data_IF_695122567276
#
_entry.id   IF_695122567276
#
_cell.length_a   1.000
_cell.length_b   1.000
_cell.length_c   1.000
_cell.angle_alpha   90.00
_cell.angle_beta   90.00
_cell.angle_gamma   90.00
#
_symmetry.space_group_name_H-M   'P 1'
#
loop_
_entity.id
_entity.type
_entity.pdbx_description
1 polymer ?
#
# COMPACT_ATOMS: atom_id res chain seq x y z
N UNK A 1 16.72 2.93 8.74
CA UNK A 1 15.53 2.44 7.86
C UNK A 1 14.24 3.00 8.66
N UNK A 2 13.32 2.78 7.57
CA UNK A 2 12.18 2.98 8.01
C UNK A 2 11.61 1.89 8.56
N UNK A 3 10.43 3.15 9.56
CA UNK A 3 9.94 2.07 10.55
C UNK A 3 8.48 1.84 9.80
N UNK A 4 7.72 0.23 9.87
CA UNK A 4 6.84 -0.29 9.76
C UNK A 4 5.84 -0.56 11.02
N UNK A 5 4.44 -0.09 10.82
CA UNK A 5 3.80 -0.02 11.77
C UNK A 5 3.62 -1.48 12.29
N UNK A 6 3.44 -1.24 14.04
CA UNK A 6 3.59 -2.62 14.70
C UNK A 6 1.78 -3.18 14.30
N UNK A 7 1.69 -4.27 13.54
CA UNK A 7 0.06 -4.72 13.15
C UNK A 7 -0.18 -5.63 14.11
N UNK A 8 0.22 -5.48 15.42
CA UNK A 8 -0.25 -6.48 16.57
C UNK A 8 -0.92 -5.79 17.47
N UNK A 9 -1.45 -4.11 17.32
CA UNK A 9 -2.00 -3.30 18.35
C UNK A 9 -3.24 -2.34 18.31
N UNK A 10 -3.59 -3.20 16.04
CA UNK A 10 -4.73 -2.69 16.30
C UNK A 10 -6.14 -3.62 16.20
N UNK A 11 -7.43 -3.65 15.85
CA UNK A 11 -8.52 -3.78 16.57
C UNK A 11 -8.63 -5.40 15.56
N UNK A 12 -7.65 -5.42 14.75
CA UNK A 12 -7.82 -6.94 14.12
C UNK A 12 -5.78 -6.96 13.85
N UNK A 13 -5.83 -8.57 14.66
CA UNK A 13 -3.62 -8.67 14.49
C UNK A 13 -3.67 -8.88 13.11
N UNK A 14 -3.44 -7.77 12.40
CA UNK A 14 -3.15 -7.71 10.90
C UNK A 14 -1.33 -8.76 11.20
N UNK A 15 -0.76 -8.64 12.08
CA UNK A 15 0.24 -9.30 12.37
C UNK A 15 0.30 -10.84 11.62
N UNK A 16 -0.48 -11.72 11.66
CA UNK A 16 -1.07 -12.91 11.21
C UNK A 16 -0.83 -13.07 9.55
N UNK A 17 -1.65 -12.19 9.07
CA UNK A 17 -1.40 -11.87 7.74
C UNK A 17 -0.43 -11.93 7.31
N UNK A 18 0.84 -10.97 7.62
CA UNK A 18 1.93 -10.90 7.46
C UNK A 18 2.79 -12.18 7.69
N UNK A 19 2.59 -12.87 8.54
CA UNK A 19 3.41 -14.51 8.94
C UNK A 19 3.02 -15.01 7.92
N UNK A 20 1.23 -15.67 7.22
CA UNK A 20 0.77 -15.59 6.05
C UNK A 20 1.76 -15.59 4.77
N UNK A 21 1.50 -14.51 4.73
CA UNK A 21 2.35 -14.30 3.12
C UNK A 21 4.45 -14.93 3.35
N UNK A 22 4.80 -14.44 4.37
CA UNK A 22 5.98 -15.02 4.73
C UNK A 22 6.21 -16.37 3.92
N UNK A 23 5.07 -17.28 5.11
CA UNK A 23 5.15 -18.62 4.88
C UNK A 23 4.86 -18.96 3.72
N UNK A 24 3.85 -18.71 3.24
CA UNK A 24 3.58 -18.93 1.72
C UNK A 24 4.51 -18.69 0.48
N UNK A 25 5.32 -17.49 0.73
CA UNK A 25 6.48 -17.40 -0.27
C UNK A 25 7.64 -18.28 0.32
N UNK A 26 7.84 -18.46 1.22
CA UNK A 26 8.91 -19.19 1.81
C UNK A 26 8.58 -20.83 1.44
N UNK A 27 7.81 -21.42 1.75
CA UNK A 27 6.97 -22.34 1.35
C UNK A 27 7.10 -23.00 -0.34
N UNK A 28 6.39 -22.10 -1.19
CA UNK A 28 6.77 -21.72 -2.30
C UNK A 28 8.15 -22.08 -2.66
N UNK A 29 9.25 -21.21 -2.43
CA UNK A 29 10.55 -21.53 -2.35
C UNK A 29 11.50 -22.78 -1.94
N UNK A 30 11.05 -23.22 -1.37
CA UNK A 30 11.58 -24.59 -0.74
C UNK A 30 10.99 -25.83 -1.45
N UNK A 31 9.77 -25.77 -2.33
CA UNK A 31 9.46 -26.30 -3.10
C UNK A 31 9.60 -26.64 -4.50
N UNK A 32 10.80 -25.56 -4.98
CA UNK A 32 11.08 -25.55 -6.29
C UNK A 32 11.79 -26.59 -5.91
N UNK A 33 12.25 -27.50 -7.10
CA UNK A 33 13.17 -28.62 -7.49
C UNK A 33 14.21 -27.36 -7.73
N UNK A 34 15.30 -26.84 -7.35
CA UNK A 34 16.12 -26.12 -7.45
C UNK A 34 16.72 -25.64 -5.94
N UNK A 35 17.97 -25.57 -5.78
CA UNK A 35 18.99 -25.00 -4.95
C UNK A 35 19.53 -24.02 -5.06
N UNK A 36 19.42 -22.78 -5.98
CA UNK A 36 19.72 -21.26 -6.18
C UNK A 36 18.98 -20.74 -7.12
N UNK A 37 18.39 -19.45 -6.49
CA UNK A 37 17.02 -18.99 -7.34
C UNK A 37 17.35 -17.37 -7.25
N UNK A 38 17.16 -16.98 -8.28
CA UNK A 38 17.49 -15.44 -8.86
C UNK A 38 15.85 -15.19 -8.88
N UNK A 39 15.97 -14.42 -7.61
CA UNK A 39 14.32 -13.89 -7.52
C UNK A 39 13.93 -12.37 -7.90
N UNK A 40 13.01 -12.54 -9.19
CA UNK A 40 12.66 -10.83 -9.75
C UNK A 40 11.09 -10.71 -9.72
N UNK A 41 10.97 -9.61 -9.12
CA UNK A 41 10.04 -8.62 -8.63
C UNK A 41 9.64 -7.29 -9.59
N UNK A 42 8.17 -7.54 -9.92
CA UNK A 42 8.16 -6.34 -10.79
C UNK A 42 7.56 -5.01 -9.73
N UNK A 43 7.85 -3.89 -10.23
CA UNK A 43 8.02 -2.78 -8.88
C UNK A 43 7.45 -2.41 -8.29
N UNK A 44 5.46 -2.32 -8.55
CA UNK A 44 4.36 -2.40 -7.62
C UNK A 44 4.32 -3.62 -6.52
N UNK A 45 4.85 -5.17 -6.84
CA UNK A 45 4.92 -5.88 -5.66
C UNK A 45 5.89 -5.61 -4.96
N UNK A 46 7.45 -5.31 -5.40
CA UNK A 46 7.98 -5.43 -4.55
C UNK A 46 8.19 -3.73 -3.88
N UNK A 47 7.27 -2.69 -3.98
CA UNK A 47 6.70 -1.95 -3.43
C UNK A 47 5.77 -2.34 -1.92
N UNK A 48 5.52 -3.28 -2.66
CA UNK A 48 3.78 -3.91 -1.18
C UNK A 48 4.46 -4.70 -0.33
N UNK A 49 5.65 -5.98 -0.85
CA UNK A 49 6.46 -6.79 -0.37
C UNK A 49 7.05 -6.20 0.74
N UNK A 50 7.58 -5.03 0.92
CA UNK A 50 8.35 -4.18 1.99
C UNK A 50 7.69 -3.97 3.04
N UNK A 51 5.94 -3.83 3.10
CA UNK A 51 5.03 -3.85 4.04
C UNK A 51 5.03 -5.87 4.67
N UNK A 52 5.49 -6.70 4.21
CA UNK A 52 5.47 -8.17 4.38
C UNK A 52 7.15 -8.47 5.04
N UNK A 53 7.86 -8.21 4.31
CA UNK A 53 8.92 -8.15 4.68
C UNK A 53 9.67 -7.46 5.68
N UNK A 54 9.50 -6.66 6.76
CA UNK A 54 10.28 -5.59 7.89
C UNK A 54 11.49 -5.51 7.70
N UNK A 55 12.39 -6.81 7.91
CA UNK A 55 13.56 -6.70 8.34
C UNK A 55 14.40 -7.16 6.55
N UNK A 56 13.71 -6.85 5.74
CA UNK A 56 14.06 -7.21 4.34
C UNK A 56 13.73 -8.22 4.26
N UNK A 57 14.15 -8.91 2.79
CA UNK A 57 14.28 -9.69 1.95
C UNK A 57 15.94 -11.22 2.68
N UNK A 58 15.92 -10.36 3.48
CA UNK A 58 17.90 -11.49 3.93
C UNK A 58 17.09 -12.68 4.51
N UNK A 59 15.57 -12.87 4.83
CA UNK A 59 14.80 -14.47 5.20
C UNK A 59 15.04 -15.16 3.89
N UNK A 60 15.13 -14.58 2.96
CA UNK A 60 14.78 -15.38 1.95
C UNK A 60 15.90 -16.24 1.23
N UNK A 61 17.30 -15.90 1.85
CA UNK A 61 18.65 -15.91 1.49
C UNK A 61 18.49 -17.63 2.48
N UNK A 62 17.82 -18.24 3.28
CA UNK A 62 17.72 -19.51 3.64
C UNK A 62 16.81 -20.44 3.17
N UNK A 63 16.05 -19.69 2.03
CA UNK A 63 15.14 -20.67 0.99
C UNK A 63 15.29 -20.46 -0.44
N UNK A 64 16.82 -20.90 -0.53
CA UNK A 64 17.44 -20.91 -1.67
C UNK A 64 17.40 -19.99 -2.99
N UNK A 65 17.33 -18.40 -2.07
CA UNK A 65 17.25 -17.37 -2.83
C UNK A 65 18.67 -16.80 -3.11
N UNK A 66 19.87 -16.63 -3.93
CA UNK A 66 20.66 -16.28 -3.73
C UNK A 66 21.11 -14.66 -4.02
N UNK A 67 19.97 -13.90 -4.83
CA UNK A 67 19.54 -12.63 -5.05
C UNK A 67 18.08 -11.92 -5.10
N UNK A 68 18.16 -11.17 -5.04
CA UNK A 68 16.77 -10.43 -5.35
C UNK A 68 17.09 -8.88 -6.22
N UNK A 69 16.21 -9.18 -7.42
CA UNK A 69 16.26 -7.89 -7.79
C UNK A 69 14.78 -7.56 -8.24
N UNK A 70 14.65 -6.34 -8.67
CA UNK A 70 13.31 -5.39 -9.34
C UNK A 70 13.77 -5.73 -10.88
N UNK A 71 12.73 -6.30 -11.46
CA UNK A 71 12.28 -6.57 -12.97
C UNK A 71 12.83 -4.79 -13.29
N UNK A 72 14.09 -4.90 -14.33
CA UNK A 72 14.87 -3.96 -14.78
C UNK A 72 15.14 -4.14 -16.62
N UNK A 73 15.20 -3.32 -17.15
CA UNK A 73 15.73 -3.79 -19.06
C UNK A 73 16.89 -4.30 -18.53
N UNK A 74 17.99 -3.92 -18.14
CA UNK A 74 18.96 -4.46 -17.96
C UNK A 74 19.17 -5.66 -16.94
N UNK A 75 19.81 -6.64 -17.81
CA UNK A 75 19.74 -8.42 -17.49
C UNK A 75 21.31 -8.37 -17.15
N UNK A 76 22.02 -7.60 -16.98
CA UNK A 76 23.57 -7.75 -16.73
C UNK A 76 23.64 -7.78 -14.75
N UNK A 77 22.89 -7.77 -14.26
CA UNK A 77 23.06 -8.06 -12.81
C UNK A 77 22.85 -9.81 -12.46
N UNK A 78 21.72 -10.44 -13.25
CA UNK A 78 21.52 -11.41 -13.02
C UNK A 78 22.57 -12.56 -13.28
N UNK A 79 22.57 -13.52 -11.66
CA UNK A 79 23.47 -14.38 -11.46
C UNK A 79 23.75 -15.81 -12.63
N UNK A 80 24.78 -16.10 -13.33
CA UNK A 80 24.70 -17.15 -14.16
C UNK A 80 24.58 -18.50 -12.91
N UNK A 81 23.46 -19.80 -14.36
CA UNK A 81 23.65 -21.21 -13.38
C UNK A 81 21.90 -20.71 -11.90
N UNK A 82 21.19 -19.47 -12.60
CA UNK A 82 20.11 -19.99 -10.71
C UNK A 82 19.12 -20.12 -11.72
N UNK A 83 17.95 -20.45 -11.13
CA UNK A 83 16.61 -20.38 -11.41
C UNK A 83 16.05 -19.27 -11.57
N UNK A 84 15.65 -18.87 -12.37
CA UNK A 84 15.10 -17.74 -12.51
C UNK A 84 13.42 -17.37 -11.78
N UNK A 85 13.07 -16.91 -10.73
CA UNK A 85 11.46 -17.02 -10.77
C UNK A 85 11.17 -15.67 -10.54
N UNK A 86 10.39 -15.03 -11.53
CA UNK A 86 9.58 -13.71 -11.15
C UNK A 86 8.05 -14.07 -10.01
N UNK A 87 8.11 -12.68 -9.43
CA UNK A 87 7.02 -12.42 -9.13
C UNK A 87 6.12 -11.40 -9.43
N UNK A 88 5.11 -11.47 -9.71
CA UNK A 88 3.99 -10.13 -10.38
C UNK A 88 2.91 -10.16 -9.65
N UNK A 89 1.95 -9.05 -9.94
CA UNK A 89 0.27 -9.03 -10.15
C UNK A 89 0.08 -10.03 -11.51
N UNK A 90 -1.32 -10.79 -11.25
CA UNK A 90 -1.97 -11.09 -12.26
C UNK A 90 -2.64 -10.02 -13.10
N UNK A 91 -1.32 -9.86 -14.02
CA UNK A 91 -1.67 -8.60 -15.12
C UNK A 91 -1.43 -8.80 -16.21
N UNK A 92 -2.06 -8.61 -17.07
CA UNK A 92 -1.04 -8.75 -18.74
C UNK A 92 -0.06 -7.94 -18.72
N UNK A 93 -0.10 -6.75 -18.19
CA UNK A 93 1.23 -5.93 -18.30
C UNK A 93 2.56 -6.23 -17.49
N UNK A 94 2.38 -7.09 -16.60
CA UNK A 94 3.34 -7.40 -16.01
C UNK A 94 3.71 -8.81 -16.62
N UNK A 95 2.74 -9.70 -16.72
CA UNK A 95 2.81 -11.00 -17.46
C UNK A 95 3.85 -10.82 -18.94
N UNK A 96 3.34 -9.75 -19.71
CA UNK A 96 4.32 -9.16 -20.90
C UNK A 96 5.65 -8.55 -20.68
N UNK A 97 5.69 -7.95 -19.41
CA UNK A 97 7.46 -7.18 -18.87
C UNK A 97 8.22 -8.51 -18.93
N UNK A 98 7.31 -9.67 -18.00
CA UNK A 98 8.39 -10.64 -17.57
C UNK A 98 8.58 -11.74 -19.05
N UNK A 99 7.93 -11.78 -19.93
CA UNK A 99 7.70 -12.17 -21.32
C UNK A 99 9.33 -11.48 -21.69
N UNK A 100 8.78 -10.11 -21.95
CA UNK A 100 10.06 -9.59 -22.52
C UNK A 100 11.19 -9.46 -21.48
N UNK A 101 11.20 -9.32 -20.67
CA UNK A 101 12.50 -9.80 -19.57
C UNK A 101 13.22 -11.06 -19.98
N UNK A 102 12.17 -12.50 -20.59
CA UNK A 102 13.02 -13.37 -20.53
C UNK A 102 13.31 -13.71 -21.52
N UNK A 103 12.72 -13.07 -22.44
CA UNK A 103 13.44 -13.20 -23.82
C UNK A 103 14.46 -13.02 -24.08
N UNK A 104 14.71 -11.66 -23.68
CA UNK A 104 16.36 -11.28 -23.59
C UNK A 104 17.07 -12.42 -22.69
N UNK A 105 16.90 -12.57 -21.32
CA UNK A 105 17.78 -14.12 -21.27
C UNK A 105 18.31 -14.87 -21.88
N UNK A 106 16.81 -15.35 -22.81
CA UNK A 106 16.81 -16.66 -23.68
C UNK A 106 18.28 -15.88 -24.81
N UNK A 107 17.60 -14.60 -25.18
CA UNK A 107 18.57 -14.23 -26.33
C UNK A 107 20.29 -14.37 -25.91
N UNK A 108 20.62 -13.68 -24.55
CA UNK A 108 22.11 -14.17 -24.11
C UNK A 108 22.44 -15.28 -23.94
N UNK A 109 21.68 -16.16 -23.61
CA UNK A 109 22.14 -17.70 -23.39
C UNK A 109 22.26 -18.91 -24.33
N UNK A 110 22.82 -18.77 -25.27
CA UNK A 110 22.82 -19.65 -26.54
C UNK A 110 23.76 -21.10 -25.89
N UNK A 111 24.20 -20.96 -24.81
CA UNK A 111 24.31 -22.49 -24.42
C UNK A 111 23.72 -23.74 -24.03
N UNK A 112 23.46 -24.50 -25.38
CA UNK A 112 22.51 -25.26 -26.00
C UNK A 112 22.23 -26.69 -24.40
N UNK A 113 23.18 -26.64 -23.66
CA UNK A 113 23.62 -27.38 -22.42
C UNK A 113 23.08 -27.04 -21.13
N UNK A 114 22.87 -25.97 -21.11
CA UNK A 114 22.29 -25.15 -20.07
C UNK A 114 21.19 -24.26 -20.06
N UNK A 115 19.69 -25.01 -19.61
CA UNK A 115 18.48 -24.36 -20.37
C UNK A 115 18.16 -23.83 -19.23
N UNK A 116 18.46 -22.44 -18.60
CA UNK A 116 17.69 -21.66 -17.46
C UNK A 116 16.49 -21.74 -17.51
N UNK A 117 16.15 -21.75 -16.21
CA UNK A 117 14.61 -22.36 -15.83
C UNK A 117 13.84 -21.43 -15.13
N UNK A 118 13.11 -21.34 -16.06
CA UNK A 118 12.19 -20.20 -15.30
C UNK A 118 10.81 -20.42 -14.78
N UNK A 119 10.57 -19.25 -14.25
CA UNK A 119 8.94 -19.77 -13.12
C UNK A 119 8.15 -18.38 -13.00
N UNK A 120 7.37 -18.63 -13.18
CA UNK A 120 6.13 -16.59 -12.98
C UNK A 120 5.07 -17.63 -11.99
N UNK A 121 5.32 -16.73 -10.48
CA UNK A 121 4.22 -16.83 -9.76
C UNK A 121 3.41 -15.79 -9.44
N UNK A 122 2.07 -15.67 -9.59
CA UNK A 122 1.47 -14.11 -9.61
C UNK A 122 0.36 -13.83 -8.58
N UNK A 123 0.30 -12.73 -7.62
CA UNK A 123 -0.63 -12.22 -7.00
C UNK A 123 -1.73 -11.65 -7.70
N UNK A 124 -3.13 -12.71 -7.41
CA UNK A 124 -4.20 -12.61 -8.28
C UNK A 124 -4.56 -13.99 -8.60
N UNK A 125 -5.30 -13.91 -9.37
CA UNK A 125 -6.22 -14.46 -10.68
C UNK A 125 -5.57 -15.63 -11.40
N UNK A 126 -4.98 -16.35 -11.95
CA UNK A 126 -4.50 -16.79 -13.23
C UNK A 126 -5.46 -17.00 -14.43
N UNK A 127 -5.13 -16.14 -15.38
CA UNK A 127 -6.59 -16.48 -16.48
C UNK A 127 -5.62 -16.69 -17.84
N UNK A 128 -6.53 -17.13 -18.83
CA UNK A 128 -5.62 -17.46 -20.61
C UNK A 128 -4.90 -16.69 -20.91
N UNK A 129 -5.79 -14.89 -20.68
CA UNK A 129 -5.33 -13.65 -21.08
C UNK A 129 -3.28 -13.90 -20.33
N UNK A 130 -2.96 -14.62 -19.23
CA UNK A 130 -1.71 -14.10 -18.94
C UNK A 130 -1.04 -15.48 -19.73
N UNK A 131 -1.39 -16.57 -19.85
CA UNK A 131 -0.96 -17.32 -20.77
C UNK A 131 -0.86 -16.91 -21.85
N UNK A 132 -1.86 -16.42 -22.75
CA UNK A 132 -1.34 -15.99 -23.79
C UNK A 132 -0.24 -14.74 -23.87
N UNK A 133 0.19 -13.78 -22.55
CA UNK A 133 1.14 -12.97 -22.84
C UNK A 133 1.89 -13.13 -22.57
N UNK A 134 2.28 -14.06 -21.79
CA UNK A 134 3.12 -14.94 -21.47
C UNK A 134 4.20 -15.66 -23.11
N UNK A 135 3.27 -16.25 -23.66
CA UNK A 135 3.26 -17.35 -24.71
C UNK A 135 4.07 -16.54 -26.50
N UNK A 136 4.64 -15.40 -26.01
CA UNK A 136 5.51 -14.73 -26.92
C UNK A 136 7.00 -14.93 -27.28
N UNK A 137 7.81 -14.79 -28.37
CA UNK A 137 9.34 -14.98 -28.56
C UNK A 137 9.99 -15.96 -28.42
N UNK A 138 11.00 -16.72 -27.81
CA UNK A 138 11.80 -17.75 -27.06
C UNK A 138 11.51 -17.68 -25.56
N UNK A 139 10.35 -17.30 -24.79
CA UNK A 139 9.92 -17.69 -23.69
C UNK A 139 8.92 -18.57 -23.74
N UNK A 140 7.93 -18.63 -24.86
CA UNK A 140 7.02 -19.53 -25.34
C UNK A 140 7.29 -21.03 -24.62
N UNK A 141 6.23 -21.66 -23.67
CA UNK A 141 5.89 -22.87 -23.07
C UNK A 141 7.34 -22.63 -22.54
N UNK A 142 8.05 -21.72 -21.56
CA UNK A 142 9.14 -21.71 -20.59
C UNK A 142 8.72 -22.25 -19.48
N UNK A 143 8.18 -21.20 -18.89
CA UNK A 143 7.14 -21.12 -17.56
C UNK A 143 6.91 -21.92 -16.98
N UNK A 144 7.10 -22.41 -15.50
CA UNK A 144 6.39 -22.93 -14.88
C UNK A 144 5.91 -22.06 -13.75
N UNK A 145 4.60 -22.06 -13.97
CA UNK A 145 3.29 -21.07 -13.84
C UNK A 145 2.51 -21.44 -12.80
N UNK A 146 2.56 -20.68 -11.98
CA UNK A 146 1.07 -20.39 -10.41
C UNK A 146 0.62 -19.34 -9.64
N UNK A 147 0.00 -20.09 -8.72
CA UNK A 147 -0.44 -18.82 -7.91
C UNK A 147 0.23 -18.66 -6.56
N UNK A 148 0.48 -17.19 -5.98
CA UNK A 148 0.78 -17.15 -4.72
C UNK A 148 -0.25 -16.37 -4.21
N UNK A 149 -0.59 -17.15 -2.84
CA UNK A 149 -1.77 -16.71 -1.54
C UNK A 149 -1.76 -15.42 -1.28
N UNK A 150 -1.20 -14.62 -1.90
CA UNK A 150 -1.52 -13.12 -1.30
C UNK A 150 -2.81 -12.14 -1.85
N UNK A 151 -2.96 -11.59 -0.86
CA UNK A 151 -4.33 -10.64 -0.91
C UNK A 151 -4.04 -9.42 -0.20
N UNK A 152 -4.72 -8.76 0.21
CA UNK A 152 -4.57 -7.55 1.24
C UNK A 152 -3.32 -7.12 1.49
N UNK A 153 -2.44 -6.24 1.20
CA UNK A 153 -1.30 -5.84 2.12
C UNK A 153 -1.48 -4.62 3.51
N UNK A 154 -1.09 -5.30 4.38
CA UNK A 154 -1.28 -4.07 5.30
C UNK A 154 -0.34 -3.19 5.58
N UNK A 155 -0.57 -2.00 5.27
CA UNK A 155 -0.06 -0.49 5.57
C UNK A 155 -0.25 0.14 7.10
N UNK A 156 -1.24 -0.22 7.55
CA UNK A 156 -1.56 0.10 9.14
C UNK A 156 -1.93 -1.29 9.63
N UNK A 157 -2.05 -0.38 10.77
CA UNK A 157 -3.01 -0.94 11.84
C UNK A 157 -4.30 -1.32 11.69
N UNK A 158 -4.88 -0.40 10.73
CA UNK A 158 -6.28 -0.30 9.90
C UNK A 158 -6.29 0.00 9.17
N UNK A 159 -5.22 -0.21 7.96
CA UNK A 159 -5.62 -0.25 6.84
C UNK A 159 -4.90 -1.24 6.03
N UNK A 160 -5.40 -1.78 4.84
CA UNK A 160 -5.19 -2.78 3.95
C UNK A 160 -5.19 -2.35 2.45
N UNK A 161 -4.67 -2.55 1.81
CA UNK A 161 -4.50 -2.50 0.46
C UNK A 161 -4.38 -3.60 -0.90
N UNK A 162 -4.95 -3.99 -2.04
CA UNK A 162 -4.97 -4.66 -3.30
C UNK A 162 -3.58 -4.01 -3.28
N UNK A 163 -3.41 -2.90 -3.61
CA UNK A 163 -1.84 -2.31 -4.48
C UNK A 163 -2.47 -1.33 -6.03
N UNK A 164 -3.71 -2.18 -5.92
CA UNK A 164 -4.51 -1.52 -7.71
C UNK A 164 -4.89 -0.35 -7.51
N UNK A 165 -3.88 0.51 -8.68
CA UNK A 165 -3.94 2.19 -8.72
C UNK A 165 -5.07 2.48 -9.59
N UNK A 166 -5.02 1.28 -10.47
CA UNK A 166 -6.67 1.72 -11.54
C UNK A 166 -7.52 0.97 -11.58
N UNK A 167 -7.95 0.46 -10.57
CA UNK A 167 -9.64 -0.78 -10.55
C UNK A 167 -10.43 0.37 -10.84
N UNK A 168 -10.88 1.42 -10.46
CA UNK A 168 -12.14 2.13 -11.32
C UNK A 168 -11.78 2.67 -12.67
N UNK A 169 -10.96 2.94 -13.42
CA UNK A 169 -10.11 2.88 -14.82
C UNK A 169 -10.67 1.90 -15.22
N UNK A 170 -10.14 0.69 -15.05
CA UNK A 170 -10.01 -0.45 -15.77
C UNK A 170 -11.80 -0.89 -15.91
N UNK A 171 -12.38 -0.96 -14.92
CA UNK A 171 -13.84 -1.70 -14.54
C UNK A 171 -14.61 -0.57 -15.44
N UNK A 172 -14.59 1.01 -15.79
CA UNK A 172 -15.49 2.01 -15.72
C UNK A 172 -15.30 1.99 -17.29
N UNK A 173 -13.72 2.14 -18.04
CA UNK A 173 -13.05 2.73 -19.06
C UNK A 173 -12.92 1.51 -19.61
N UNK A 174 -12.28 0.54 -19.40
CA UNK A 174 -11.59 -0.46 -20.12
C UNK A 174 -12.97 -1.42 -19.90
N UNK A 175 -13.75 -1.14 -19.49
CA UNK A 175 -14.45 -2.66 -18.83
C UNK A 175 -13.99 -3.85 -18.73
N UNK A 176 -13.02 -3.71 -17.89
CA UNK A 176 -11.74 -5.12 -17.56
C UNK A 176 -12.41 -4.98 -15.83
N UNK A 177 -12.70 -6.12 -15.51
CA UNK A 177 -13.56 -6.30 -14.05
C UNK A 177 -12.44 -7.18 -13.32
N UNK A 178 -11.35 -7.47 -13.73
CA UNK A 178 -10.58 -8.84 -13.14
C UNK A 178 -10.33 -8.76 -12.06
N UNK A 179 -9.66 -7.30 -11.92
CA UNK A 179 -9.79 -6.86 -10.30
C UNK A 179 -10.78 -6.60 -9.04
N UNK A 180 -11.83 -6.94 -9.50
CA UNK A 180 -12.58 -7.45 -8.91
C UNK A 180 -13.02 -8.71 -8.35
N UNK A 181 -12.39 -9.79 -9.54
CA UNK A 181 -12.57 -11.61 -8.77
C UNK A 181 -10.98 -11.14 -7.46
N UNK A 182 -10.24 -10.63 -8.05
CA UNK A 182 -8.84 -10.60 -7.32
C UNK A 182 -9.43 -10.02 -5.87
N UNK A 183 -10.10 -9.39 -5.77
CA UNK A 183 -10.89 -8.36 -4.39
C UNK A 183 -11.67 -9.38 -4.01
N UNK A 184 -12.37 -10.30 -4.33
CA UNK A 184 -13.10 -11.56 -3.95
C UNK A 184 -12.28 -12.60 -3.42
N UNK A 185 -11.17 -12.93 -4.21
CA UNK A 185 -10.48 -14.09 -3.36
C UNK A 185 -9.23 -13.03 -2.32
N UNK A 186 -8.74 -11.42 -2.32
CA UNK A 186 -8.27 -11.51 -1.05
C UNK A 186 -9.28 -11.22 -0.24
N UNK A 187 -10.74 -11.27 0.02
CA UNK A 187 -11.72 -11.35 1.49
C UNK A 187 -11.84 -12.70 1.36
N UNK A 188 -11.90 -13.56 0.44
CA UNK A 188 -11.76 -14.87 1.03
C UNK A 188 -10.90 -15.43 2.02
N UNK A 189 -9.48 -14.85 1.23
CA UNK A 189 -7.94 -15.28 2.10
C UNK A 189 -8.59 -14.33 3.69
N UNK A 190 -8.76 -13.60 4.06
CA UNK A 190 -8.96 -12.56 5.23
C UNK A 190 -9.95 -13.54 5.86
N UNK A 191 -11.35 -13.89 5.27
CA UNK A 191 -12.27 -14.96 6.07
C UNK A 191 -10.80 -16.41 6.24
N UNK A 192 -10.34 -16.98 5.78
CA UNK A 192 -9.44 -17.92 5.65
C UNK A 192 -8.43 -17.88 7.40
N UNK A 193 -8.09 -16.50 7.61
CA UNK A 193 -7.13 -16.40 8.35
C UNK A 193 -7.87 -15.93 10.14
N UNK A 194 -9.15 -15.12 9.44
CA UNK A 194 -10.19 -14.40 10.94
C UNK A 194 -11.15 -14.83 11.04
N UNK A 195 -11.75 -15.88 10.11
CA UNK A 195 -13.13 -16.10 10.35
C UNK A 195 -13.99 -15.56 9.54
N UNK A 196 -15.06 -16.24 8.82
CA UNK A 196 -16.29 -15.06 7.85
C UNK A 196 -17.10 -14.12 8.79
N UNK A 197 -17.32 -13.68 7.56
CA UNK A 197 -17.86 -12.43 7.79
C UNK A 197 -19.26 -12.74 8.66
N UNK A 198 -19.72 -12.20 9.59
CA UNK A 198 -21.20 -12.44 10.15
C UNK A 198 -22.18 -12.10 9.42
N UNK A 199 -22.34 -10.77 8.87
CA UNK A 199 -22.99 -10.21 8.26
C UNK A 199 -22.22 -9.27 6.61
N UNK A 200 -22.87 -9.44 5.65
CA UNK A 200 -22.11 -8.70 4.50
C UNK A 200 -23.12 -7.82 4.17
N UNK A 201 -22.84 -6.79 3.75
CA UNK A 201 -23.73 -5.28 2.99
C UNK A 201 -22.85 -4.94 2.13
N UNK A 202 -23.54 -4.40 1.07
CA UNK A 202 -23.04 -4.04 -0.14
C UNK A 202 -23.54 -2.46 -0.74
N UNK A 203 -23.22 -1.72 -1.47
CA UNK A 203 -24.24 -0.65 -2.54
C UNK A 203 -23.28 -0.41 -3.40
N UNK A 204 -24.04 -0.92 -4.69
CA UNK A 204 -23.53 -0.63 -6.04
C UNK A 204 -22.90 -1.44 -6.71
N UNK A 205 -22.61 -1.55 -8.55
CA UNK A 205 -22.71 -2.95 -9.24
C UNK A 205 -21.42 -3.69 -8.62
N UNK A 206 -20.22 -2.49 -9.00
CA UNK A 206 -18.83 -3.52 -8.51
C UNK A 206 -18.94 -4.36 -7.53
N UNK A 207 -19.63 -4.16 -6.26
CA UNK A 207 -19.65 -4.31 -5.09
C UNK A 207 -20.69 -5.62 -4.75
N UNK A 208 -21.51 -5.61 -5.60
CA UNK A 208 -22.55 -6.60 -5.94
C UNK A 208 -21.46 -7.77 -6.74
N UNK A 209 -20.64 -7.64 -7.69
CA UNK A 209 -20.06 -8.67 -8.12
C UNK A 209 -19.05 -9.23 -7.57
N UNK A 210 -18.51 -8.06 -6.70
CA UNK A 210 -16.98 -8.83 -6.08
C UNK A 210 -18.07 -9.69 -4.21
N UNK A 211 -19.53 -9.37 -4.37
CA UNK A 211 -20.00 -10.03 -3.61
C UNK A 211 -20.45 -11.86 -3.93
N UNK A 212 -21.19 -11.94 -5.17
CA UNK A 212 -21.50 -12.84 -6.19
C UNK A 212 -19.64 -13.78 -6.33
N UNK A 213 -18.82 -13.17 -6.73
CA UNK A 213 -17.52 -14.22 -6.33
C UNK A 213 -16.81 -14.62 -4.74
N UNK A 214 -17.16 -13.44 -4.12
CA UNK A 214 -16.79 -14.08 -2.51
C UNK A 214 -17.89 -15.47 -2.29
N UNK A 215 -19.34 -15.26 -2.45
CA UNK A 215 -20.00 -16.32 -2.39
C UNK A 215 -19.68 -17.69 -3.25
N UNK A 216 -19.63 -17.44 -4.41
CA UNK A 216 -19.07 -18.84 -4.84
C UNK A 216 -17.88 -19.58 -4.43
N UNK A 217 -16.91 -18.95 -4.26
CA UNK A 217 -15.64 -18.98 -3.66
C UNK A 217 -16.32 -20.11 -2.06
N UNK A 218 -16.85 -19.39 -1.44
CA UNK A 218 -17.52 -19.70 -0.23
C UNK A 218 -18.46 -21.21 -0.30
N UNK A 219 -19.25 -21.13 -1.29
CA UNK A 219 -19.29 -22.48 -1.49
C UNK A 219 -18.34 -23.45 -2.60
N UNK A 220 -17.77 -23.25 -3.49
CA UNK A 220 -16.78 -24.12 -4.09
C UNK A 220 -15.47 -24.51 -2.80
N UNK A 221 -15.13 -23.50 -1.61
CA UNK A 221 -14.60 -24.14 -0.30
C UNK A 221 -15.00 -25.70 -0.02
N UNK A 222 -16.14 -25.60 -0.19
CA UNK A 222 -17.00 -26.94 0.90
C UNK A 222 -16.77 -27.99 -0.22
N UNK A 223 -16.33 -28.44 -1.27
CA UNK A 223 -16.78 -29.23 -2.24
C UNK A 223 -15.15 -30.11 -2.87
N UNK A 224 -14.21 -28.94 -2.63
CA UNK A 224 -12.71 -29.94 -3.42
C UNK A 224 -12.01 -30.57 -2.30
N UNK A 225 -12.43 -30.51 -1.10
CA UNK A 225 -12.36 -31.54 -0.33
C UNK A 225 -12.39 -32.57 0.31
N UNK A 226 -13.16 -33.24 -0.80
CA UNK A 226 -14.52 -34.46 -0.24
C UNK A 226 -13.90 -35.69 -0.96
N UNK A 227 -12.98 -35.76 -1.88
CA UNK A 227 -12.87 -36.50 -2.40
C UNK A 227 -10.95 -37.18 -2.63
N UNK A 228 -10.77 -37.76 -1.34
CA UNK A 228 -9.96 -39.27 -1.07
C UNK A 228 -9.38 -39.30 0.74
N UNK A 229 -9.52 -40.63 0.54
CA UNK A 229 -8.87 -41.16 1.79
C UNK A 229 -9.31 -40.67 3.18
N UNK A 230 -10.21 -41.86 3.80
CA UNK A 230 -10.63 -42.05 5.05
C UNK A 230 -9.46 -42.16 5.78
N UNK A 231 -8.97 -41.47 6.82
CA UNK A 231 -8.47 -41.58 7.97
C UNK A 231 -9.28 -40.41 9.16
N UNK A 232 -9.50 -40.97 10.36
CA UNK A 232 -10.16 -40.19 11.55
C UNK A 232 -8.54 -39.15 11.85
N UNK A 233 -9.06 -37.52 11.72
CA UNK A 233 -8.76 -36.80 12.12
C UNK A 233 -9.17 -36.11 12.50
N UNK A 234 -9.79 -35.12 13.37
CA UNK A 234 -11.06 -35.00 14.02
C UNK A 234 -11.30 -33.63 13.06
N UNK A 235 -12.73 -33.41 13.34
CA UNK A 235 -13.56 -31.81 13.06
C UNK A 235 -12.63 -30.91 13.83
N UNK A 236 -12.41 -29.74 13.46
CA UNK A 236 -11.57 -28.72 14.03
C UNK A 236 -12.62 -28.43 14.93
N UNK A 237 -12.81 -28.93 16.22
CA UNK A 237 -13.59 -28.65 17.53
C UNK A 237 -13.15 -27.47 18.08
N UNK A 238 -13.02 -26.22 17.09
CA UNK A 238 -12.90 -24.59 17.50
C UNK A 238 -13.28 -24.24 16.92
N UNK A 239 -14.36 -23.65 17.17
CA UNK A 239 -14.90 -22.89 16.63
C UNK A 239 -14.19 -20.92 16.91
N UNK A 240 -13.41 -21.27 15.83
CA UNK A 240 -12.95 -20.08 16.15
C UNK A 240 -13.95 -19.04 15.55
N UNK A 241 -14.11 -18.18 16.48
CA UNK A 241 -15.05 -17.03 16.92
C UNK A 241 -14.43 -16.35 16.29
N UNK A 242 -15.24 -15.67 14.69
CA UNK A 242 -14.35 -14.91 14.13
C UNK A 242 -14.42 -13.50 14.48
N UNK A 243 -13.31 -13.18 14.51
CA UNK A 243 -13.01 -11.84 14.16
C UNK A 243 -14.10 -10.76 13.59
N UNK A 244 -14.14 -11.44 12.70
CA UNK A 244 -14.76 -10.40 11.79
C UNK A 244 -16.20 -9.81 11.67
N UNK A 245 -17.27 -9.13 12.20
CA UNK A 245 -18.37 -8.58 12.29
C UNK A 245 -19.48 -8.45 10.96
N UNK A 246 -18.83 -7.38 10.21
CA UNK A 246 -19.69 -7.18 9.66
C UNK A 246 -18.76 -6.33 8.19
N UNK A 247 -18.82 -7.54 7.39
CA UNK A 247 -18.33 -6.89 5.62
C UNK A 247 -19.28 -5.26 5.13
N UNK A 248 -18.38 -4.14 4.49
CA UNK A 248 -19.50 -3.42 3.84
C UNK A 248 -18.77 -3.12 2.84
N UNK A 249 -19.35 -3.19 1.71
CA UNK A 249 -18.34 -3.38 0.07
C UNK A 249 -19.26 -1.80 -0.30
N UNK A 250 -18.90 -0.76 -0.84
CA UNK A 250 -19.17 -0.04 -1.14
C UNK A 250 -18.36 0.53 -2.89
N UNK A 251 -19.08 0.73 -3.87
CA UNK A 251 -18.73 1.17 -4.84
C UNK A 251 -18.33 2.58 -5.07
N UNK A 252 -17.02 2.76 -5.30
CA UNK A 252 -16.56 4.33 -5.39
C UNK A 252 -17.98 5.32 -6.00
N UNK A 253 -18.04 5.12 -7.03
CA UNK A 253 -19.27 6.18 -8.11
C UNK A 253 -20.64 5.75 -7.92
N UNK A 254 -20.49 5.31 -6.42
CA UNK A 254 -22.19 6.18 -5.36
C UNK A 254 -21.79 7.57 -4.57
N UNK A 255 -20.54 7.84 -5.03
CA UNK A 255 -20.26 9.00 -4.61
C UNK A 255 -18.92 9.41 -4.98
N UNK A 256 -18.90 10.36 -6.28
CA UNK A 256 -17.83 10.83 -6.93
C UNK A 256 -17.47 12.05 -5.93
N UNK A 257 -18.27 12.93 -5.57
CA UNK A 257 -18.54 14.18 -4.76
C UNK A 257 -17.32 14.36 -4.18
N UNK A 258 -17.07 13.15 -3.24
CA UNK A 258 -16.00 13.25 -1.74
C UNK A 258 -15.12 13.15 -2.24
N UNK A 259 -14.66 12.22 -3.53
CA UNK A 259 -13.00 12.34 -4.11
C UNK A 259 -13.00 13.59 -4.92
N UNK A 260 -13.57 14.22 -5.25
CA UNK A 260 -13.75 15.77 -6.23
C UNK A 260 -13.48 16.73 -5.28
N UNK A 261 -14.19 16.61 -3.90
CA UNK A 261 -13.92 17.87 -3.40
C UNK A 261 -12.14 17.70 -2.69
N UNK A 262 -11.85 19.17 -2.69
CA UNK A 262 -10.42 19.10 -2.04
C UNK A 262 -10.71 18.90 -0.50
N UNK A 263 -9.46 17.72 -0.63
CA UNK A 263 -9.67 16.96 1.03
C UNK A 263 -8.80 17.66 2.07
N UNK A 264 -9.33 18.10 3.39
CA UNK A 264 -8.59 19.07 4.17
C UNK A 264 -8.05 18.54 5.55
N UNK A 265 -8.13 17.14 5.31
CA UNK A 265 -7.25 16.60 6.29
C UNK A 265 -5.60 16.94 6.53
N UNK A 266 -4.78 16.72 7.71
CA UNK A 266 -3.18 16.82 7.60
C UNK A 266 -2.98 15.99 6.64
N UNK A 267 -3.16 14.67 6.80
CA UNK A 267 -2.70 13.49 5.60
C UNK A 267 -3.22 13.70 4.27
N UNK A 268 -4.41 13.98 3.95
CA UNK A 268 -4.91 13.72 3.04
C UNK A 268 -3.98 15.65 1.80
N UNK A 269 -3.87 16.52 2.40
CA UNK A 269 -3.29 17.30 2.10
C UNK A 269 -1.67 17.09 2.15
N UNK A 270 -1.42 16.69 2.66
CA UNK A 270 0.14 15.80 2.06
C UNK A 270 -0.41 15.04 0.98
N UNK A 271 -1.03 13.95 0.62
CA UNK A 271 -1.35 13.44 -0.17
C UNK A 271 -1.31 14.06 -1.77
N UNK A 272 -2.36 15.09 -1.49
CA UNK A 272 -2.67 16.14 -2.60
C UNK A 272 -1.39 16.72 -3.50
N UNK A 273 -0.58 17.29 -2.52
CA UNK A 273 0.65 17.54 -2.78
C UNK A 273 1.96 16.87 -2.87
N UNK A 274 2.14 15.98 -2.44
CA UNK A 274 3.67 15.12 -1.99
C UNK A 274 3.35 13.82 -2.18
N UNK A 275 1.93 13.29 -2.99
CA UNK A 275 1.94 11.71 -3.27
C UNK A 275 2.09 10.95 -2.52
N UNK A 276 1.05 10.33 -1.56
CA UNK A 276 1.51 9.20 -0.88
C UNK A 276 1.39 7.61 -1.28
N UNK A 277 2.33 6.99 -1.22
CA UNK A 277 2.43 6.09 -2.03
C UNK A 277 2.71 4.90 -0.74
N UNK A 278 1.68 4.25 -0.81
CA UNK A 278 1.89 3.00 0.81
C UNK A 278 2.52 3.31 1.83
N UNK A 279 2.00 4.41 2.21
CA UNK A 279 2.24 4.85 3.37
C UNK A 279 3.86 5.84 3.31
N UNK A 280 4.35 5.87 2.46
CA UNK A 280 5.42 7.34 2.18
C UNK A 280 5.20 8.20 1.26
N UNK A 281 5.79 9.37 1.54
CA UNK A 281 6.28 10.20 0.19
C UNK A 281 7.82 10.47 0.42
N UNK A 282 7.81 11.15 -0.52
CA UNK A 282 9.49 11.62 -0.85
C UNK A 282 9.46 12.60 -0.81
N UNK A 283 10.30 12.97 0.31
CA UNK A 283 10.87 14.77 0.22
C UNK A 283 12.69 14.90 0.69
N UNK A 284 12.62 15.83 0.23
CA UNK A 284 14.52 16.23 0.75
C UNK A 284 14.82 16.67 1.93
N UNK A 285 15.52 16.21 2.43
CA UNK A 285 16.44 16.85 3.75
C UNK A 285 15.98 18.36 3.44
N UNK A 286 16.20 19.30 2.77
CA UNK A 286 15.71 20.27 3.07
C UNK A 286 14.72 21.24 2.86
N UNK A 287 13.83 19.84 2.66
CA UNK A 287 12.25 20.26 3.10
C UNK A 287 12.05 20.11 4.69
N UNK A 288 12.68 18.69 4.59
CA UNK A 288 12.55 17.62 5.97
C UNK A 288 13.05 18.73 7.27
N UNK A 289 13.66 19.60 7.14
CA UNK A 289 14.96 19.88 8.31
C UNK A 289 14.53 21.94 8.52
N UNK A 290 14.29 22.19 7.10
CA UNK A 290 13.69 23.88 6.84
C UNK A 290 15.65 24.53 6.40
N UNK A 291 16.45 23.34 6.15
CA UNK A 291 17.71 23.68 6.04
C UNK A 291 18.38 23.76 4.82
N UNK A 292 18.53 25.06 4.14
CA UNK A 292 19.29 25.33 2.89
C UNK A 292 20.63 24.46 2.34
N UNK A 293 21.08 24.26 3.18
CA UNK A 293 22.50 23.74 3.30
C UNK A 293 22.95 22.29 3.00
N UNK A 294 20.93 21.51 3.45
CA UNK A 294 21.15 20.28 3.56
C UNK A 294 20.74 19.61 1.90
N UNK A 295 21.37 18.51 1.80
CA UNK A 295 20.71 17.53 0.82
C UNK A 295 19.44 18.11 0.11
N UNK A 296 19.57 18.06 -1.78
CA UNK A 296 17.71 18.29 -1.95
C UNK A 296 17.48 16.70 -3.01
N UNK A 297 18.57 15.96 -2.50
CA UNK A 297 17.84 14.51 -2.79
C UNK A 297 17.21 14.06 -2.13
N UNK A 298 15.84 13.57 -2.72
CA UNK A 298 14.58 13.03 -2.24
C UNK A 298 14.67 11.93 -1.66
N UNK A 299 14.34 11.77 -0.37
CA UNK A 299 14.14 10.29 0.53
C UNK A 299 13.29 10.03 0.99
N UNK A 300 12.92 8.76 1.30
CA UNK A 300 11.16 8.01 2.04
C UNK A 300 11.14 8.62 3.03
N UNK A 301 10.07 9.00 2.90
CA UNK A 301 9.44 8.96 4.56
C UNK A 301 8.30 8.15 4.52
N UNK A 302 8.25 7.61 5.78
CA UNK A 302 7.15 6.99 6.39
C UNK A 302 6.12 7.70 7.12
N UNK A 303 4.77 7.52 6.58
CA UNK A 303 3.74 8.51 7.50
C UNK A 303 2.71 6.76 7.47
N UNK A 304 3.01 6.89 9.19
CA UNK A 304 2.15 5.30 9.56
C UNK A 304 1.69 5.57 10.73
N UNK A 305 1.82 4.97 11.40
CA UNK A 305 1.19 5.04 13.44
C UNK A 305 2.59 4.20 14.26
N UNK A 306 3.41 4.56 13.72
CA UNK A 306 4.98 4.06 13.99
C UNK A 306 5.36 5.84 14.72
N UNK A 307 4.41 6.61 14.17
CA UNK A 307 4.79 7.96 14.59
C UNK A 307 3.39 8.04 15.39
N UNK A 308 3.71 8.62 16.96
CA UNK A 308 2.87 8.89 17.65
C UNK A 308 2.01 10.26 17.44
N UNK A 309 2.94 11.52 17.40
CA UNK A 309 2.54 12.27 17.07
C UNK A 309 1.74 12.51 15.62
N UNK A 310 2.05 12.20 14.74
CA UNK A 310 1.83 11.88 13.15
C UNK A 310 0.04 11.08 13.50
N UNK A 311 -0.04 9.67 14.10
CA UNK A 311 -1.12 9.37 14.63
C UNK A 311 -2.08 10.34 15.27
N UNK A 312 -1.43 11.49 15.90
CA UNK A 312 -2.77 12.70 16.51
C UNK A 312 -3.18 13.56 15.44
N UNK A 313 -2.22 13.98 14.56
CA UNK A 313 -2.54 14.48 13.78
C UNK A 313 -3.25 14.46 12.17
N UNK A 314 -3.23 13.63 11.92
CA UNK A 314 -3.63 12.64 10.67
C UNK A 314 -4.47 12.66 10.30
N UNK A 315 -5.53 12.68 11.32
CA UNK A 315 -7.16 13.30 10.31
C UNK A 315 -7.22 14.39 11.03
N UNK A 316 -7.08 15.34 11.67
CA UNK A 316 -7.17 16.70 11.77
C UNK A 316 -7.20 17.24 10.63
N UNK A 317 -8.33 18.84 10.97
CA UNK A 317 -8.53 19.75 9.74
C UNK A 317 -7.05 20.27 9.52
N UNK A 318 -6.31 20.08 8.65
CA UNK A 318 -5.17 21.53 8.64
C UNK A 318 -4.69 22.56 9.37
N UNK A 319 -5.82 23.39 9.44
CA UNK A 319 -5.98 24.64 10.00
C UNK A 319 -5.97 23.84 11.75
N UNK A 320 -5.90 23.14 11.98
CA UNK A 320 -5.65 23.16 13.14
C UNK A 320 -4.42 22.04 14.49
N UNK A 321 -3.73 22.12 13.04
CA UNK A 321 -2.33 21.49 13.22
C UNK A 321 -1.02 22.14 13.91
N UNK A 322 -1.48 23.34 13.53
CA UNK A 322 -0.10 24.42 14.35
C UNK A 322 -0.40 24.05 15.67
N UNK A 323 -1.80 24.48 16.25
CA UNK A 323 -2.22 24.61 17.69
C UNK A 323 -1.97 23.27 18.34
N UNK A 324 -2.53 21.69 17.90
CA UNK A 324 -2.06 20.13 18.09
C UNK A 324 -0.61 19.83 18.42
N UNK A 325 0.65 20.74 17.31
CA UNK A 325 1.81 20.44 17.44
C UNK A 325 2.71 21.27 18.35
N UNK A 326 1.84 22.36 18.85
CA UNK A 326 2.36 23.41 19.66
C UNK A 326 1.56 22.64 21.22
N UNK A 327 0.61 22.01 21.82
CA UNK A 327 0.32 21.29 22.60
C UNK A 327 1.21 20.28 22.99
N UNK A 328 2.04 19.21 21.70
CA UNK A 328 2.55 18.07 22.07
C UNK A 328 3.81 19.27 22.27
N UNK A 329 4.52 19.92 21.76
CA UNK A 329 6.17 20.96 21.98
C UNK A 329 6.10 21.14 23.33
N UNK A 330 4.92 21.72 23.88
CA UNK A 330 4.81 22.81 24.96
C UNK A 330 4.84 20.85 26.14
N UNK A 331 4.36 20.17 25.73
CA UNK A 331 4.38 18.90 26.82
C UNK A 331 5.30 18.05 27.02
N UNK A 332 6.10 18.28 25.75
CA UNK A 332 7.65 18.00 25.98
C UNK A 332 8.60 18.70 26.53
N UNK A 333 8.80 19.54 26.72
CA UNK A 333 9.21 20.91 26.89
C UNK A 333 8.92 21.04 28.58
N UNK A 334 7.51 20.72 28.79
CA UNK A 334 7.67 20.56 30.52
C UNK A 334 7.77 19.57 31.45
N UNK A 335 7.81 18.06 30.80
CA UNK A 335 8.53 17.21 30.97
C UNK A 335 10.22 17.37 31.47
N UNK A 336 10.77 17.91 30.48
CA UNK A 336 12.18 18.19 30.97
C UNK A 336 12.50 18.83 31.63
N UNK A 337 11.54 20.03 31.68
CA UNK A 337 12.21 21.09 32.76
C UNK A 337 11.19 20.67 34.26
N UNK A 338 10.39 20.06 34.05
CA UNK A 338 9.78 19.47 35.67
C UNK A 338 11.03 18.24 36.45
N UNK A 339 11.47 17.03 35.55
CA UNK A 339 12.38 16.30 35.75
C UNK A 339 13.92 17.39 36.40
N UNK A 340 14.35 18.63 35.18
CA UNK A 340 15.37 19.37 35.86
C UNK A 340 15.15 20.51 37.67
N UNK A 341 13.84 20.59 37.44
CA UNK A 341 13.59 20.81 38.90
C UNK A 341 13.75 20.17 39.44
N UNK A 342 13.14 19.11 39.85
CA UNK A 342 13.28 17.16 41.06
C UNK A 342 14.63 17.02 40.98
N UNK A 343 15.38 16.94 39.79
CA UNK A 343 16.47 16.19 39.87
C UNK A 343 17.55 16.21 41.08
N UNK A 344 17.66 17.50 41.81
CA UNK A 344 18.33 17.38 42.85
C UNK A 344 18.39 16.78 43.69
N UNK A 345 17.04 16.81 43.79
CA UNK A 345 16.28 15.59 44.95
C UNK A 345 15.88 14.40 44.95
N UNK A 346 16.37 13.95 43.81
CA UNK A 346 15.54 12.87 42.51
C UNK A 346 16.78 11.32 43.31
N UNK A 347 15.73 10.59 43.50
CA UNK A 347 16.78 9.07 43.55
C UNK A 347 17.60 8.52 42.36
N UNK A 348 18.34 7.89 42.61
CA UNK A 348 19.03 7.52 41.57
C UNK A 348 18.20 6.53 40.86
N UNK A 349 16.74 5.48 40.60
CA UNK A 349 16.08 5.18 40.52
C UNK A 349 15.37 5.82 39.57
N UNK A 350 14.87 7.13 40.37
CA UNK A 350 13.82 7.90 39.29
C UNK A 350 14.25 8.66 38.21
N UNK A 351 15.67 9.03 38.75
CA UNK A 351 16.99 9.54 37.29
C UNK A 351 16.94 8.70 36.09
N UNK A 352 17.10 7.00 36.68
CA UNK A 352 17.21 5.37 35.53
C UNK A 352 15.99 5.91 34.94
N UNK A 353 14.72 5.93 35.85
CA UNK A 353 13.70 6.15 35.18
C UNK A 353 12.84 6.77 34.12
N UNK A 354 13.57 7.92 34.26
CA UNK A 354 13.25 9.39 33.37
C UNK A 354 14.80 9.13 32.10
N UNK A 355 15.19 8.65 32.65
CA UNK A 355 16.97 8.40 31.53
C UNK A 355 16.30 7.72 30.36
N UNK A 356 15.05 6.96 31.22
CA UNK A 356 14.50 5.66 30.10
C UNK A 356 13.25 6.18 28.89
N UNK A 357 12.80 7.32 29.39
CA UNK A 357 11.86 8.23 28.52
C UNK A 357 13.08 9.31 27.54
N UNK A 358 13.73 9.35 27.60
CA UNK A 358 15.06 10.33 26.62
C UNK A 358 14.73 10.10 25.50
N UNK A 359 14.62 9.15 25.38
CA UNK A 359 15.40 8.72 23.59
C UNK A 359 13.52 8.74 22.80
N UNK A 360 12.35 8.57 24.08
CA UNK A 360 10.74 8.75 23.02
C UNK A 360 10.57 10.35 23.25
N UNK A 361 11.64 10.59 23.90
CA UNK A 361 10.78 12.30 24.14
C UNK A 361 11.65 13.05 22.83
N UNK A 362 12.93 12.94 22.54
CA UNK A 362 13.65 12.93 21.86
C UNK A 362 13.19 13.03 19.95
N UNK A 363 12.42 11.77 19.88
CA UNK A 363 11.87 11.13 18.85
C UNK A 363 10.65 11.99 18.64
N UNK A 364 9.95 12.04 19.92
CA UNK A 364 8.66 13.08 19.65
C UNK A 364 9.23 14.21 19.10
N UNK A 365 10.15 14.93 20.06
CA UNK A 365 10.40 16.48 19.26
C UNK A 365 10.76 16.45 17.87
N UNK A 366 11.91 15.36 17.49
CA UNK A 366 12.06 15.49 15.98
C UNK A 366 10.64 15.33 14.98
N UNK A 367 10.02 14.28 15.47
CA UNK A 367 8.76 14.58 14.46
C UNK A 367 8.08 16.03 14.52
N UNK A 368 7.87 16.28 15.50
CA UNK A 368 6.93 17.47 15.33
C UNK A 368 7.95 18.80 14.82
N UNK A 369 9.26 18.44 14.85
CA UNK A 369 10.16 19.70 13.44
C UNK A 369 9.71 19.30 12.87
N UNK A 370 9.69 18.00 12.25
CA UNK A 370 9.47 17.49 10.49
C UNK A 370 7.95 17.52 10.31
N UNK A 371 7.12 17.83 10.93
CA UNK A 371 5.71 18.00 11.12
C UNK A 371 5.52 19.01 10.86
N UNK A 372 6.08 20.29 11.48
CA UNK A 372 6.36 21.73 11.05
C UNK A 372 6.67 22.33 10.13
N UNK A 373 7.93 21.81 9.47
CA UNK A 373 8.29 21.71 8.34
C UNK A 373 7.64 21.70 7.30
N UNK A 374 7.35 20.23 7.21
CA UNK A 374 6.12 19.41 6.40
C UNK A 374 4.64 20.94 6.02
N UNK A 375 4.15 21.03 7.11
CA UNK A 375 2.95 22.16 7.27
C UNK A 375 3.89 23.41 6.64
N UNK A 376 5.06 24.23 7.24
CA UNK A 376 5.31 25.57 6.39
C UNK A 376 5.38 25.00 5.05
N UNK A 377 6.09 23.79 3.97
CA UNK A 377 5.90 23.53 2.88
C UNK A 377 4.53 23.31 2.27
N UNK A 378 3.52 22.82 3.30
CA UNK A 378 2.33 23.21 2.49
C UNK A 378 1.06 24.55 2.29
N UNK A 379 2.09 25.18 3.63
CA UNK A 379 1.13 26.81 3.52
C UNK A 379 1.46 27.59 2.73
N UNK A 380 2.44 26.96 1.64
CA UNK A 380 3.18 28.00 0.62
C UNK A 380 2.28 28.05 -0.56
N UNK A 381 1.31 26.45 -0.67
CA UNK A 381 0.24 26.10 -1.52
C UNK A 381 -1.13 26.69 -0.80
N UNK A 382 -1.58 26.26 0.06
CA UNK A 382 -2.50 26.47 1.24
C UNK A 382 -2.79 27.78 0.96
N UNK A 383 -1.68 28.57 1.38
CA UNK A 383 -2.42 29.90 1.72
C UNK A 383 -2.49 30.06 -0.11
N UNK A 384 -2.25 30.13 -0.92
CA UNK A 384 -1.88 30.84 -1.88
C UNK A 384 -3.81 31.43 -2.48
N UNK A 385 -4.01 32.01 -3.25
CA UNK A 385 -5.32 32.77 -3.58
C UNK A 385 -6.06 31.93 -4.12
N UNK A 386 -4.91 31.12 -5.54
CA UNK A 386 -5.46 29.85 -6.24
C UNK A 386 -6.09 28.91 -5.61
N UNK A 387 -5.74 28.16 -4.68
CA UNK A 387 -5.91 27.20 -3.74
C UNK A 387 -7.59 27.55 -2.93
N UNK A 388 -7.61 28.69 -2.49
CA UNK A 388 -9.01 29.93 -1.87
C UNK A 388 -10.16 29.58 -2.89
N UNK A 389 -9.09 30.26 -4.14
CA UNK A 389 -10.48 30.35 -5.02
C UNK A 389 -11.11 29.08 -5.65
N UNK A 390 -10.41 28.11 -5.59
CA UNK A 390 -10.92 26.89 -5.86
C UNK A 390 -11.82 26.07 -4.87
N UNK A 391 -11.22 26.46 -3.91
CA UNK A 391 -12.19 25.63 -2.58
C UNK A 391 -13.73 26.37 -2.59
N UNK A 392 -13.21 27.51 -2.19
CA UNK A 392 -14.44 28.73 -2.59
C UNK A 392 -15.68 28.13 -3.48
N UNK A 393 -15.03 27.72 -4.73
CA UNK A 393 -15.95 27.13 -6.18
C UNK A 393 -16.44 25.92 -5.62
N UNK A 394 -15.62 24.99 -4.95
CA UNK A 394 -16.77 23.51 -4.62
C UNK A 394 -17.61 23.57 -3.91
N UNK A 395 -17.23 24.20 -3.05
CA UNK A 395 -18.14 24.95 -1.42
C UNK A 395 -19.60 25.19 -2.71
N UNK A 396 -19.23 26.10 -3.50
CA UNK A 396 -20.58 26.81 -4.22
C UNK A 396 -21.28 25.64 -5.12
N UNK A 397 -20.57 24.74 -5.23
CA UNK A 397 -21.27 23.67 -6.41
C UNK A 397 -21.72 22.69 -5.33
N UNK A 398 -21.21 22.23 -4.24
CA UNK A 398 -22.15 21.23 -2.98
C UNK A 398 -23.17 22.23 -2.37
N UNK A 399 -23.03 24.08 -2.52
CA UNK A 399 -24.12 24.60 -2.03
C UNK A 399 -25.38 24.97 -3.03
N UNK A 400 -24.78 24.06 -4.20
CA UNK A 400 -25.76 23.99 -5.31
C UNK A 400 -26.41 25.59 -5.65
N UNK A 401 -25.45 26.65 -6.30
CA UNK A 401 -25.16 27.76 -6.30
C UNK A 401 -25.82 28.35 -7.67
N UNK A 402 -26.50 28.75 -8.14
CA UNK A 402 -27.06 29.51 -9.56
C UNK A 402 -25.70 29.90 -10.10
N UNK A 403 -24.48 30.53 -9.22
CA UNK A 403 -23.80 31.49 -9.76
C UNK A 403 -22.49 30.39 -10.38
N UNK A 404 -22.56 29.28 -10.37
CA UNK A 404 -22.10 28.37 -10.40
C UNK A 404 -21.32 28.43 -11.84
N UNK A 405 -22.00 28.39 -12.99
CA UNK A 405 -21.81 28.54 -14.37
C UNK A 405 -21.03 29.27 -15.12
N UNK A 406 -21.49 30.72 -14.60
CA UNK A 406 -20.72 32.17 -14.17
C UNK A 406 -18.91 32.10 -14.17
N UNK A 407 -19.37 31.32 -13.03
CA UNK A 407 -17.82 31.32 -12.08
C UNK A 407 -17.05 30.48 -12.70
N UNK A 408 -17.49 29.33 -13.54
CA UNK A 408 -16.71 28.27 -14.33
C UNK A 408 -16.41 29.22 -15.72
N UNK A 409 -16.93 29.77 -16.15
CA UNK A 409 -16.95 30.44 -17.81
C UNK A 409 -15.69 31.44 -17.24
N UNK A 410 -15.97 31.91 -16.14
CA UNK A 410 -14.57 33.30 -15.61
C UNK A 410 -13.68 32.72 -15.50
N UNK A 411 -13.43 31.21 -14.65
CA UNK A 411 -12.18 30.43 -14.50
C UNK A 411 -11.63 29.93 -15.78
N UNK A 412 -12.38 29.37 -16.98
CA UNK A 412 -12.12 28.75 -18.44
C UNK A 412 -11.29 29.89 -19.03
N UNK A 413 -11.99 31.46 -18.78
CA UNK A 413 -11.43 32.41 -19.48
C UNK A 413 -9.77 32.99 -19.25
N UNK A 414 -10.04 32.67 -17.59
CA UNK A 414 -8.60 33.11 -17.18
C UNK A 414 -7.58 32.37 -17.35
N UNK A 415 -7.90 31.14 -16.67
CA UNK A 415 -6.95 30.22 -16.69
C UNK A 415 -6.52 29.89 -17.97
N UNK A 416 -5.81 30.09 -18.94
CA UNK A 416 -5.09 29.03 -19.95
C UNK A 416 -4.88 27.42 -19.88
N UNK A 417 -4.71 26.59 -21.12
CA UNK A 417 -4.78 25.34 -21.42
C UNK A 417 -4.17 24.38 -20.47
N UNK A 418 -3.40 24.50 -19.77
CA UNK A 418 -2.39 23.54 -19.27
C UNK A 418 -2.10 23.65 -17.94
N UNK A 419 -3.05 24.10 -17.01
CA UNK A 419 -2.46 23.29 -15.13
C UNK A 419 -4.19 23.58 -14.99
N UNK A 420 -5.47 24.18 -15.42
CA UNK A 420 -6.59 24.20 -15.41
C UNK A 420 -7.61 22.92 -15.59
N UNK A 421 -7.13 21.94 -16.02
CA UNK A 421 -8.38 20.78 -16.98
C UNK A 421 -8.49 19.64 -16.33
N UNK A 422 -7.61 19.69 -15.48
CA UNK A 422 -7.88 18.46 -14.00
C UNK A 422 -9.15 18.88 -12.81
N UNK A 423 -8.56 20.42 -12.41
CA UNK A 423 -10.08 20.99 -11.25
C UNK A 423 -10.85 21.32 -12.12
N UNK A 424 -11.07 21.91 -13.61
CA UNK A 424 -13.00 22.19 -13.99
C UNK A 424 -12.99 21.11 -14.28
N UNK A 425 -12.42 20.20 -15.04
CA UNK A 425 -13.44 18.40 -15.49
C UNK A 425 -13.60 17.96 -14.07
N UNK A 426 -12.91 18.05 -13.19
CA UNK A 426 -13.70 17.47 -11.45
C UNK A 426 -15.02 18.32 -11.08
N UNK A 427 -14.73 19.92 -11.11
CA UNK A 427 -15.96 20.61 -11.04
C UNK A 427 -17.08 20.00 -11.70
N UNK A 428 -17.03 20.17 -13.17
CA UNK A 428 -18.19 20.05 -14.12
C UNK A 428 -18.71 18.21 -13.85
N UNK A 429 -18.02 17.18 -13.14
CA UNK A 429 -17.85 16.20 -13.18
C UNK A 429 -19.24 15.61 -12.06
N UNK A 430 -19.34 17.30 -11.04
CA UNK A 430 -20.12 17.35 -10.06
C UNK A 430 -21.35 18.05 -9.63
N UNK A 431 -21.97 18.20 -11.45
CA UNK A 431 -23.28 18.86 -11.33
C UNK A 431 -24.09 17.65 -12.05
#
# INVERSE_FOLDING_TARGET
MVKLPPLDKGVLPLQRLREEYVHALTHLLDHLSTDRVSLVLTKRLAALLTHVFVDGLGVLKAHHVVECLELEDDISSLTADTTVVYLAFARTSDARAVAAHADKLLENGDDVRRKRRLALYVVGKWTTMLDRSLDSGRARGRFQTGELAMGFFPLDTDLLTLGFQRTLYECEVDRNQSSLVDMAAALHLLQQVYGKFGSIKYKGEMSMLVLNHLMELNAGGSGLMSSTSGANTGTPTGTHRSKLDTLILLHRSVDFASVFSTPLTYEAVLDELMQIQDGFITASPQILRADESASDVAVPVALNSTDDIYQQIRDKHIHTIPAALNVHAVGVKQRFTEFQRVSATATAAEVNEFVKTVPQMKASQQSIEQHINLLEYLEATTSAKSFRDLWHLERKIMDQSDKVPDMLEELISTRGSSESGASALLVLCCQ
#
